data_IF_312882391180
#
_entry.id   IF_312882391180
#
_cell.length_a   1.000
_cell.length_b   1.000
_cell.length_c   1.000
_cell.angle_alpha   90.00
_cell.angle_beta   90.00
_cell.angle_gamma   90.00
#
_symmetry.space_group_name_H-M   'P 1'
#
loop_
_entity.id
_entity.type
_entity.pdbx_description
1 polymer ?
#
# COMPACT_ATOMS: atom_id res chain seq x y z
N UNK A 1 7.93 11.12 -2.57
CA UNK A 1 9.36 11.18 -1.99
C UNK A 1 10.05 11.80 -2.94
N UNK A 2 10.40 11.18 -4.36
CA UNK A 2 10.83 11.66 -5.54
C UNK A 2 10.68 13.11 -6.34
N UNK A 3 9.57 13.34 -6.06
CA UNK A 3 9.15 14.83 -6.88
C UNK A 3 10.12 16.05 -6.65
N UNK A 4 10.68 16.23 -5.41
CA UNK A 4 10.97 17.19 -5.01
C UNK A 4 12.72 17.54 -4.37
N UNK A 5 13.53 18.11 -4.45
CA UNK A 5 14.84 18.03 -3.83
C UNK A 5 14.78 19.00 -2.35
N UNK A 6 13.78 19.50 -2.03
CA UNK A 6 13.62 20.27 -1.25
C UNK A 6 13.29 19.22 0.15
N UNK A 7 14.83 19.20 1.21
CA UNK A 7 14.79 18.89 2.02
C UNK A 7 13.78 18.69 3.37
N UNK A 8 13.53 20.50 3.59
CA UNK A 8 12.42 20.81 4.45
C UNK A 8 11.37 20.61 4.15
N UNK A 9 10.59 20.36 2.84
CA UNK A 9 9.55 19.98 2.22
C UNK A 9 8.93 18.57 2.40
N UNK A 10 10.15 17.86 2.36
CA UNK A 10 10.23 16.48 2.53
C UNK A 10 9.98 16.01 4.09
N UNK A 11 10.43 16.81 4.91
CA UNK A 11 10.68 16.97 6.69
C UNK A 11 9.12 16.54 6.86
N UNK A 12 8.36 17.75 6.48
CA UNK A 12 6.97 18.69 6.85
C UNK A 12 6.01 17.24 6.45
N UNK A 13 5.91 17.11 5.22
CA UNK A 13 5.52 16.20 4.56
C UNK A 13 5.38 14.66 5.27
N UNK A 14 6.71 14.29 5.18
CA UNK A 14 6.67 12.86 6.08
C UNK A 14 6.28 12.83 7.34
N UNK A 15 6.72 14.06 8.03
CA UNK A 15 6.64 14.39 9.24
C UNK A 15 4.73 14.54 9.54
N UNK A 16 4.06 14.62 8.75
CA UNK A 16 3.13 14.95 9.27
C UNK A 16 2.00 13.68 8.83
N UNK A 17 2.22 13.45 7.55
CA UNK A 17 2.12 12.12 7.09
C UNK A 17 2.33 10.87 8.49
N UNK A 18 3.82 10.65 9.36
CA UNK A 18 3.88 9.95 9.78
C UNK A 18 3.03 10.06 11.35
N UNK A 19 2.41 11.17 11.67
CA UNK A 19 2.01 11.46 12.60
C UNK A 19 0.20 10.93 12.30
N UNK A 20 -0.18 11.28 11.48
CA UNK A 20 -1.24 10.97 10.69
C UNK A 20 -1.93 9.60 10.75
N UNK A 21 -0.81 8.94 10.39
CA UNK A 21 -0.53 7.41 10.05
C UNK A 21 -0.75 6.71 11.66
N UNK A 22 0.02 7.19 12.43
CA UNK A 22 0.42 6.71 13.75
C UNK A 22 -1.00 6.70 14.67
N UNK A 23 -1.71 7.62 14.63
CA UNK A 23 -3.03 8.04 14.79
C UNK A 23 -3.90 6.87 14.23
N UNK A 24 -4.14 6.47 13.09
CA UNK A 24 -4.78 5.10 12.27
C UNK A 24 -4.35 4.46 12.74
N UNK A 25 -3.61 3.88 12.60
CA UNK A 25 -2.85 2.52 13.39
C UNK A 25 -3.14 2.31 14.50
N UNK A 26 -2.74 3.44 15.18
CA UNK A 26 -3.42 2.85 16.98
C UNK A 26 -5.03 3.26 17.01
N UNK A 27 -5.21 3.73 16.64
CA UNK A 27 -6.89 3.79 16.51
C UNK A 27 -7.83 2.06 16.20
N UNK A 28 -7.27 1.44 14.68
CA UNK A 28 -7.77 0.79 14.30
C UNK A 28 -7.34 -0.27 14.21
N UNK A 29 -6.18 -0.81 14.78
CA UNK A 29 -4.93 -1.90 14.90
C UNK A 29 -5.74 -3.03 14.85
N UNK A 30 -6.65 -2.78 16.19
CA UNK A 30 -7.44 -4.00 16.29
C UNK A 30 -8.47 -4.92 15.61
N UNK A 31 -9.64 -3.59 15.03
CA UNK A 31 -10.04 -3.51 13.73
C UNK A 31 -9.29 -4.71 12.78
N UNK A 32 -8.30 -3.91 12.17
CA UNK A 32 -7.46 -5.00 10.83
C UNK A 32 -7.00 -6.45 11.57
N UNK A 33 -6.61 -6.41 12.94
CA UNK A 33 -6.26 -7.63 12.98
C UNK A 33 -7.11 -8.63 13.01
N UNK A 34 -8.81 -8.53 12.62
CA UNK A 34 -9.50 -9.91 12.85
C UNK A 34 -9.53 -10.10 11.07
N UNK A 35 -8.97 -9.07 10.58
CA UNK A 35 -8.94 -9.87 8.78
C UNK A 35 -7.46 -11.05 8.46
N UNK A 36 -7.74 -11.98 8.85
CA UNK A 36 -6.61 -12.65 8.83
C UNK A 36 -5.85 -12.21 7.34
N UNK A 37 -6.39 -12.65 6.18
CA UNK A 37 -5.76 -12.32 4.79
C UNK A 37 -5.45 -10.94 4.22
N UNK A 38 -5.84 -9.76 5.46
CA UNK A 38 -5.14 -8.59 5.01
C UNK A 38 -3.38 -8.16 4.75
N UNK A 39 -2.98 -9.13 5.87
CA UNK A 39 -2.04 -9.14 5.85
C UNK A 39 -1.09 -9.52 4.74
N UNK A 40 -1.62 -10.65 4.55
CA UNK A 40 -1.27 -11.41 3.48
C UNK A 40 -0.70 -10.99 1.81
N UNK A 41 -2.34 -9.99 1.88
CA UNK A 41 -2.60 -9.70 0.86
C UNK A 41 -1.97 -8.48 0.63
N UNK A 42 -1.50 -7.69 1.61
CA UNK A 42 -0.49 -6.48 1.75
C UNK A 42 0.79 -7.20 1.24
N UNK A 43 1.31 -7.70 1.93
CA UNK A 43 2.59 -8.32 1.12
C UNK A 43 2.56 -8.70 -0.26
N UNK A 44 1.64 -9.36 -0.89
CA UNK A 44 1.45 -9.64 -2.72
C UNK A 44 1.75 -8.06 -2.88
N UNK A 45 0.78 -7.35 -2.69
CA UNK A 45 0.98 -6.39 -3.19
C UNK A 45 2.13 -5.51 -3.16
N UNK A 46 2.96 -5.71 -2.22
CA UNK A 46 4.21 -4.79 -2.23
C UNK A 46 5.27 -5.80 -3.37
N UNK A 47 4.86 -7.21 -3.50
CA UNK A 47 5.92 -7.80 -4.66
C UNK A 47 5.63 -7.61 -5.81
N UNK A 48 4.35 -7.48 -6.45
CA UNK A 48 3.76 -6.72 -7.75
C UNK A 48 4.25 -5.34 -7.78
N UNK A 49 3.99 -4.53 -6.97
CA UNK A 49 4.71 -3.26 -7.34
C UNK A 49 6.28 -3.41 -7.28
N UNK A 50 6.86 -3.84 -6.47
CA UNK A 50 8.30 -4.19 -6.66
C UNK A 50 8.51 -4.72 -7.79
N UNK A 51 8.17 -5.74 -8.73
CA UNK A 51 8.03 -6.21 -9.81
C UNK A 51 7.73 -4.91 -11.22
N UNK A 52 6.69 -4.52 -10.96
CA UNK A 52 6.78 -2.93 -11.99
C UNK A 52 7.51 -2.34 -11.93
N UNK A 53 8.11 -2.05 -10.75
CA UNK A 53 9.70 -0.91 -10.44
C UNK A 53 10.27 -1.39 -11.23
N UNK A 54 10.75 -2.75 -11.36
CA UNK A 54 12.11 -3.69 -11.75
C UNK A 54 11.61 -3.37 -13.03
N UNK A 55 10.62 -4.08 -13.83
CA UNK A 55 9.97 -3.36 -15.31
C UNK A 55 10.26 -2.13 -15.50
N UNK A 56 10.06 -0.71 -15.55
CA UNK A 56 10.08 0.13 -15.29
C UNK A 56 11.64 0.18 -15.28
N UNK A 57 12.28 0.37 -14.84
CA UNK A 57 13.63 0.00 -14.78
C UNK A 57 13.90 -0.82 -16.25
N UNK A 58 13.39 -1.61 -16.92
CA UNK A 58 14.21 -2.12 -18.02
C UNK A 58 13.47 -1.50 -19.12
N UNK A 59 13.40 0.05 -19.35
CA UNK A 59 12.77 0.74 -20.00
C UNK A 59 11.44 0.00 -20.78
N UNK A 60 10.49 -0.71 -20.54
CA UNK A 60 9.29 -0.97 -20.44
C UNK A 60 8.05 0.27 -19.66
N UNK A 61 7.66 1.21 -20.93
CA UNK A 61 6.82 2.06 -20.75
C UNK A 61 5.51 1.60 -19.63
N UNK A 62 5.60 1.38 -17.98
CA UNK A 62 4.51 0.41 -17.76
C UNK A 62 3.46 2.10 -17.55
N UNK A 63 2.33 2.53 -17.55
CA UNK A 63 1.75 3.36 -17.40
C UNK A 63 1.63 3.68 -16.18
N UNK A 64 1.71 4.60 -15.48
CA UNK A 64 1.74 5.78 -14.02
C UNK A 64 0.47 5.00 -13.08
N UNK A 65 -0.53 4.72 -13.93
CA UNK A 65 -1.92 4.19 -13.15
C UNK A 65 -1.40 3.01 -12.92
N UNK A 66 -0.84 2.07 -13.60
CA UNK A 66 -1.08 0.16 -13.56
C UNK A 66 -0.61 -0.18 -12.15
N UNK A 67 0.32 0.62 -11.54
CA UNK A 67 1.01 0.10 -10.58
C UNK A 67 -0.16 0.28 -9.06
N UNK A 68 -0.78 1.46 -9.12
CA UNK A 68 -1.54 1.87 -8.27
C UNK A 68 -3.01 1.17 -7.96
N UNK A 69 -3.26 0.85 -9.18
CA UNK A 69 -4.54 0.09 -9.61
C UNK A 69 -3.91 -1.31 -9.31
N UNK A 70 -2.96 -2.12 -9.88
CA UNK A 70 -2.80 -3.51 -9.47
C UNK A 70 -2.92 -3.48 -7.50
N UNK A 71 -2.33 -2.54 -6.80
CA UNK A 71 -2.50 -2.33 -5.48
C UNK A 71 -3.45 -2.79 -5.14
N UNK A 72 -4.28 -1.94 -5.48
CA UNK A 72 -5.98 -2.01 -5.09
C UNK A 72 -6.88 -3.18 -5.61
N UNK A 73 -6.26 -3.55 -6.42
CA UNK A 73 -7.19 -4.60 -7.10
C UNK A 73 -6.62 -6.35 -6.16
N UNK A 74 -5.21 -6.13 -5.63
CA UNK A 74 -4.50 -6.89 -5.31
C UNK A 74 -5.25 -6.89 -3.80
N UNK A 75 -5.27 -5.93 -3.19
CA UNK A 75 -5.59 -5.46 -1.54
C UNK A 75 -6.74 -5.97 -1.90
N UNK A 76 -7.77 -5.35 -2.37
CA UNK A 76 -9.23 -5.47 -2.56
C UNK A 76 -9.83 -6.91 -2.83
N UNK A 77 -9.06 -8.12 -3.32
CA UNK A 77 -9.06 -9.08 -3.78
C UNK A 77 -9.36 -9.83 -2.65
N UNK A 78 -8.28 -9.47 -1.46
CA UNK A 78 -7.65 -10.32 -0.55
C UNK A 78 -8.38 -10.01 0.65
N UNK A 79 -9.38 -8.49 0.69
CA UNK A 79 -9.92 -8.26 1.66
C UNK A 79 -10.95 -8.36 1.51
N UNK A 80 -11.89 -8.70 0.17
CA UNK A 80 -12.98 -9.62 -0.08
C UNK A 80 -12.83 -10.85 0.69
N UNK A 81 -11.85 -11.83 0.02
CA UNK A 81 -11.73 -12.87 0.61
C UNK A 81 -11.76 -12.98 2.11
N UNK A 82 -10.82 -12.16 2.82
CA UNK A 82 -11.21 -11.82 4.12
C UNK A 82 -12.25 -11.73 5.20
N UNK A 83 -13.29 -11.21 4.08
CA UNK A 83 -14.66 -10.76 4.43
C UNK A 83 -15.53 -11.96 4.11
N UNK A 84 -15.26 -12.92 3.12
CA UNK A 84 -15.75 -13.97 3.25
C UNK A 84 -15.90 -15.42 4.34
N UNK A 85 -14.57 -15.49 5.03
CA UNK A 85 -14.30 -16.38 5.40
C UNK A 85 -14.63 -16.01 6.91
N UNK A 86 -14.72 -14.45 7.16
CA UNK A 86 -15.51 -14.12 8.97
C UNK A 86 -16.72 -14.30 8.82
N UNK A 87 -17.68 -14.33 7.08
CA UNK A 87 -19.03 -14.71 7.22
C UNK A 87 -19.33 -16.22 7.34
N UNK A 88 -18.28 -16.88 7.19
CA UNK A 88 -18.79 -18.19 7.45
C UNK A 88 -18.35 -19.02 9.37
#
# INVERSE_FOLDING_TARGET
FAFTLSVPLILLGNGLGALVLRKITVNNVDRIKKYKYLKNGAMYSILFLGMFMLLESFAFDVPYWASPVMTFAVIGFFFWKSKKEMRK
#
